data_IF_247846686977
#
_entry.id   IF_247846686977
#
_cell.length_a   1.000
_cell.length_b   1.000
_cell.length_c   1.000
_cell.angle_alpha   90.00
_cell.angle_beta   90.00
_cell.angle_gamma   90.00
#
_symmetry.space_group_name_H-M   'P 1'
#
loop_
_entity.id
_entity.type
_entity.pdbx_description
1 polymer ?
#
# COMPACT_ATOMS: atom_id res chain seq x y z
N UNK A 1 -4.15 -3.98 -5.89
CA UNK A 1 -3.58 -2.29 -5.93
C UNK A 1 -2.16 -2.19 -5.73
N UNK A 2 -1.66 -2.58 -4.78
CA UNK A 2 -0.07 -2.75 -4.65
C UNK A 2 0.79 -3.41 -5.52
N UNK A 3 0.18 -4.43 -6.53
CA UNK A 3 0.72 -5.15 -7.77
C UNK A 3 0.75 -4.35 -9.00
N UNK A 4 -0.21 -2.96 -9.14
CA UNK A 4 0.02 -2.25 -10.37
C UNK A 4 0.82 -0.87 -9.61
N UNK A 5 1.74 -0.87 -8.88
CA UNK A 5 1.84 0.23 -8.59
C UNK A 5 3.46 0.99 -9.45
N UNK A 6 3.95 -0.33 -9.58
CA UNK A 6 5.43 -0.56 -9.81
C UNK A 6 5.60 -1.49 -11.57
N UNK A 7 4.42 -2.35 -11.58
CA UNK A 7 5.28 -2.76 -13.71
C UNK A 7 4.81 -1.80 -14.33
N UNK A 8 3.46 -1.14 -14.04
CA UNK A 8 3.09 -0.19 -15.52
C UNK A 8 4.28 0.77 -15.39
N UNK A 9 4.66 1.11 -14.91
CA UNK A 9 5.98 2.74 -15.05
C UNK A 9 7.02 1.49 -15.16
N UNK A 10 7.13 0.47 -14.78
CA UNK A 10 8.69 -0.39 -15.83
C UNK A 10 8.44 -0.75 -17.10
N UNK A 11 7.25 -1.15 -17.64
CA UNK A 11 7.23 -2.21 -19.01
C UNK A 11 6.51 -0.18 -19.93
N UNK A 12 6.07 0.27 -19.07
CA UNK A 12 5.69 1.95 -20.09
C UNK A 12 6.76 2.52 -20.58
N UNK A 13 7.79 2.41 -19.99
CA UNK A 13 9.80 2.68 -19.78
C UNK A 13 10.60 1.68 -20.21
N UNK A 14 9.91 0.54 -21.16
CA UNK A 14 10.27 0.09 -21.99
C UNK A 14 11.14 -0.96 -21.17
N UNK A 15 10.96 -1.20 -19.86
CA UNK A 15 11.59 -2.25 -19.38
C UNK A 15 10.68 -3.74 -19.22
N UNK A 16 11.40 -4.78 -18.89
CA UNK A 16 11.07 -6.35 -18.46
C UNK A 16 11.16 -5.67 -16.78
N UNK A 17 10.01 -6.87 -16.57
CA UNK A 17 9.63 -7.05 -14.88
C UNK A 17 9.58 -8.51 -14.76
N UNK A 18 10.16 -8.70 -13.40
CA UNK A 18 9.98 -10.09 -12.70
C UNK A 18 9.35 -9.42 -11.59
N UNK A 19 7.60 -10.50 -11.23
CA UNK A 19 6.90 -9.69 -10.47
C UNK A 19 6.56 -11.28 -9.89
N UNK A 20 7.41 -11.08 -8.23
CA UNK A 20 7.25 -11.53 -7.37
C UNK A 20 5.98 -11.14 -6.26
N UNK A 21 5.18 -12.08 -6.30
CA UNK A 21 3.50 -11.47 -5.30
C UNK A 21 3.90 -12.16 -4.20
N UNK A 22 3.46 -11.77 -3.05
CA UNK A 22 3.04 -12.53 -1.51
C UNK A 22 2.79 -13.68 -1.58
N UNK A 23 4.13 -15.08 -1.17
CA UNK A 23 3.65 -16.41 -1.38
C UNK A 23 2.15 -16.43 -0.40
N UNK A 24 1.60 -15.49 0.18
CA UNK A 24 0.75 -15.61 1.39
C UNK A 24 -0.71 -15.25 0.07
N UNK A 25 -0.60 -14.37 -0.68
CA UNK A 25 -1.91 -13.65 -1.06
C UNK A 25 -1.49 -14.35 -2.62
N UNK A 26 -1.24 -15.28 -3.82
CA UNK A 26 -0.53 -14.89 -4.87
C UNK A 26 -1.35 -14.73 -6.04
N UNK A 27 -2.70 -15.57 -5.64
CA UNK A 27 -3.69 -15.51 -6.52
C UNK A 27 -4.19 -14.48 -7.62
N UNK A 28 -4.35 -13.11 -7.05
CA UNK A 28 -4.79 -11.96 -7.65
C UNK A 28 -3.44 -12.15 -8.72
N UNK A 29 -2.41 -12.02 -8.54
CA UNK A 29 -1.34 -11.74 -8.88
C UNK A 29 -1.05 -12.19 -10.43
N UNK A 30 -1.39 -13.77 -10.16
CA UNK A 30 -1.52 -14.61 -11.31
C UNK A 30 -2.59 -14.32 -11.91
N UNK A 31 -3.66 -13.86 -11.87
CA UNK A 31 -4.73 -13.38 -12.44
C UNK A 31 -4.82 -12.17 -13.04
N UNK A 32 -4.30 -11.21 -12.59
CA UNK A 32 -3.68 -10.12 -13.33
C UNK A 32 -2.74 -10.18 -14.13
N UNK A 33 -1.68 -10.85 -13.76
CA UNK A 33 -0.62 -11.22 -15.23
C UNK A 33 -1.07 -12.22 -16.61
N UNK A 34 -2.24 -13.14 -16.07
CA UNK A 34 -3.14 -14.10 -17.37
C UNK A 34 -4.19 -12.53 -18.31
N UNK A 35 -4.90 -11.55 -17.30
CA UNK A 35 -5.37 -10.70 -18.07
C UNK A 35 -4.42 -9.91 -18.77
N UNK A 36 -3.21 -9.20 -18.45
CA UNK A 36 -2.06 -8.92 -19.49
C UNK A 36 -1.88 -9.49 -20.58
N UNK A 37 -1.71 -10.77 -20.48
CA UNK A 37 -1.07 -11.70 -21.47
C UNK A 37 -2.67 -11.79 -22.95
N UNK A 38 -3.85 -12.02 -22.00
CA UNK A 38 -5.10 -11.91 -23.00
C UNK A 38 -5.48 -10.43 -23.45
N UNK A 39 -4.59 -9.28 -22.76
CA UNK A 39 -4.57 -8.40 -23.28
C UNK A 39 -3.90 -8.08 -24.25
N UNK A 40 -2.52 -8.94 -24.65
CA UNK A 40 -1.93 -8.82 -25.68
C UNK A 40 -0.56 -8.36 -25.41
N UNK A 41 0.19 -8.34 -24.13
CA UNK A 41 1.09 -8.09 -23.52
C UNK A 41 2.35 -8.67 -24.26
N UNK A 42 3.20 -8.65 -24.76
CA UNK A 42 4.12 -9.48 -25.43
C UNK A 42 5.35 -10.32 -23.98
N UNK A 43 4.96 -11.71 -24.70
CA UNK A 43 5.83 -12.54 -23.87
C UNK A 43 7.14 -12.16 -23.14
N UNK A 44 7.79 -12.27 -22.15
CA UNK A 44 9.16 -12.07 -21.66
C UNK A 44 8.61 -10.61 -21.08
N UNK A 45 7.75 -9.79 -21.54
CA UNK A 45 7.87 -8.02 -20.55
C UNK A 45 7.22 -8.54 -19.38
N UNK A 46 6.49 -9.12 -18.83
CA UNK A 46 6.19 -9.30 -17.59
C UNK A 46 6.78 -10.77 -17.16
N UNK A 47 7.30 -11.71 -15.89
CA UNK A 47 7.26 -12.66 -15.74
C UNK A 47 7.12 -12.89 -14.57
N UNK A 48 6.17 -13.68 -14.12
CA UNK A 48 5.57 -13.79 -12.86
C UNK A 48 6.57 -15.43 -11.67
N UNK A 49 7.02 -14.95 -11.09
CA UNK A 49 7.90 -15.91 -10.35
C UNK A 49 7.00 -16.04 -8.55
N UNK A 50 7.15 -17.44 -7.96
CA UNK A 50 6.81 -17.45 -6.55
C UNK A 50 7.71 -17.99 -5.72
N UNK A 51 8.09 -17.44 -4.65
CA UNK A 51 9.32 -18.11 -3.23
C UNK A 51 9.07 -17.38 -2.30
N UNK A 52 9.69 -17.84 -1.58
CA UNK A 52 10.02 -17.17 -0.44
C UNK A 52 11.11 -16.07 -0.18
N UNK A 53 12.21 -16.54 1.09
CA UNK A 53 13.33 -15.53 1.08
C UNK A 53 14.36 -15.48 0.23
N UNK A 54 14.50 -16.86 -0.17
CA UNK A 54 15.89 -17.74 -0.85
C UNK A 54 15.49 -16.76 -2.14
N UNK A 55 14.09 -16.47 -3.05
CA UNK A 55 13.70 -16.61 -4.12
C UNK A 55 13.87 -14.50 -4.17
N UNK A 56 13.82 -14.24 -3.13
CA UNK A 56 14.19 -12.55 -2.97
C UNK A 56 15.64 -12.18 -2.73
N UNK A 57 16.47 -12.95 -2.16
CA UNK A 57 17.72 -12.92 -2.17
C UNK A 57 18.62 -13.15 -3.82
N UNK A 58 17.80 -14.42 -4.33
CA UNK A 58 18.60 -14.60 -5.61
C UNK A 58 18.05 -13.28 -6.55
N UNK A 59 16.81 -13.06 -6.79
CA UNK A 59 16.64 -11.63 -7.22
C UNK A 59 17.59 -10.44 -7.05
N UNK A 60 17.86 -10.20 -5.60
CA UNK A 60 18.44 -8.95 -5.37
C UNK A 60 19.96 -9.17 -5.47
N UNK A 61 20.92 -10.53 -5.51
CA UNK A 61 21.91 -10.44 -6.26
C UNK A 61 22.02 -10.91 -7.27
N UNK A 62 21.46 -10.95 -7.93
CA UNK A 62 21.35 -11.27 -9.77
C UNK A 62 21.98 -10.54 -10.62
N UNK A 63 22.74 -10.85 -11.60
CA UNK A 63 23.57 -9.21 -12.28
C UNK A 63 22.69 -8.86 -13.00
N UNK A 64 21.73 -9.40 -13.59
CA UNK A 64 21.17 -9.05 -14.95
C UNK A 64 19.92 -8.15 -14.00
N UNK A 65 19.64 -8.08 -12.65
CA UNK A 65 18.54 -7.43 -12.07
C UNK A 65 18.89 -6.14 -11.68
N UNK A 66 18.57 -5.41 -12.36
CA UNK A 66 19.10 -3.66 -12.52
C UNK A 66 18.32 -3.15 -11.17
N UNK A 67 17.18 -2.69 -10.94
CA UNK A 67 16.62 -2.37 -9.98
C UNK A 67 15.30 -3.21 -9.56
N UNK A 68 15.05 -2.78 -8.35
CA UNK A 68 14.30 -3.53 -7.14
C UNK A 68 12.95 -2.29 -6.72
N UNK A 69 11.94 -2.98 -6.42
CA UNK A 69 10.81 -2.24 -5.95
C UNK A 69 9.80 -2.83 -5.14
N UNK A 70 10.03 -2.45 -3.72
CA UNK A 70 9.53 -3.18 -2.64
C UNK A 70 8.36 -2.12 -1.74
N UNK A 71 7.09 -3.38 -1.51
CA UNK A 71 6.49 -3.07 -0.51
C UNK A 71 6.28 -3.98 0.30
N UNK A 72 6.51 -3.73 1.89
CA UNK A 72 6.46 -4.61 3.05
C UNK A 72 6.77 -4.08 4.04
N UNK A 73 6.96 -4.72 5.25
CA UNK A 73 7.44 -5.29 6.40
C UNK A 73 8.65 -4.06 6.67
N UNK A 74 9.25 -3.20 7.59
CA UNK A 74 10.04 -1.76 7.72
C UNK A 74 11.24 -3.18 7.66
N UNK A 75 11.29 -4.33 8.95
CA UNK A 75 12.66 -4.95 8.71
C UNK A 75 12.77 -6.16 7.56
N UNK A 76 12.12 -6.28 6.63
CA UNK A 76 12.12 -6.77 5.10
C UNK A 76 12.56 -5.55 3.79
N UNK A 77 11.84 -4.31 3.86
CA UNK A 77 12.53 -3.11 3.38
C UNK A 77 13.52 -2.77 3.53
N UNK A 78 14.24 -2.67 4.76
CA UNK A 78 15.71 -2.69 5.21
C UNK A 78 16.94 -3.39 4.65
N UNK A 79 16.54 -5.35 4.59
CA UNK A 79 17.23 -6.03 4.15
C UNK A 79 17.25 -6.20 2.32
N UNK A 80 15.98 -6.04 2.09
CA UNK A 80 16.03 -5.50 0.42
C UNK A 80 16.51 -4.06 0.15
N UNK A 81 16.80 -3.20 0.62
CA UNK A 81 17.35 -1.90 0.43
C UNK A 81 18.99 -2.15 0.79
N UNK A 82 19.56 -2.88 1.77
CA UNK A 82 20.88 -2.88 1.93
C UNK A 82 21.40 -3.94 1.01
N UNK A 83 20.69 -5.14 0.58
CA UNK A 83 21.44 -6.27 0.06
C UNK A 83 21.44 -5.48 -1.71
N UNK A 84 20.02 -5.27 -1.88
CA UNK A 84 20.46 -4.63 -3.42
C UNK A 84 20.99 -3.51 -3.85
N UNK A 85 21.31 -2.47 -2.66
CA UNK A 85 22.13 -1.46 -3.23
C UNK A 85 24.18 -2.29 -2.88
N UNK A 86 23.99 -2.66 -2.14
CA UNK A 86 25.04 -3.75 -2.10
C UNK A 86 25.89 -4.53 -3.71
N UNK A 87 24.69 -4.66 -4.08
CA UNK A 87 24.86 -5.51 -5.50
C UNK A 87 24.48 -4.27 -6.51
N UNK A 88 24.84 -2.90 -6.21
CA UNK A 88 24.68 -1.82 -7.38
C UNK A 88 23.56 -1.58 -8.21
N UNK A 89 22.28 -2.05 -7.20
CA UNK A 89 20.85 -2.08 -7.86
C UNK A 89 20.73 -0.78 -7.39
N UNK A 90 19.55 -0.01 -8.37
CA UNK A 90 18.76 1.35 -7.73
C UNK A 90 17.61 0.61 -7.15
N UNK A 91 17.23 0.73 -5.84
CA UNK A 91 16.14 0.19 -4.83
C UNK A 91 15.24 0.91 -4.07
N UNK A 92 14.08 1.37 -4.53
CA UNK A 92 13.23 1.75 -4.02
C UNK A 92 12.24 0.61 -3.33
N UNK A 93 12.13 1.27 -1.99
CA UNK A 93 11.92 0.02 -0.71
C UNK A 93 11.24 0.72 0.40
N UNK A 94 10.09 0.63 0.24
CA UNK A 94 8.87 1.22 1.34
C UNK A 94 8.31 0.18 2.40
N UNK A 95 8.72 0.73 3.47
CA UNK A 95 8.70 0.08 4.84
C UNK A 95 6.85 0.39 5.55
N UNK A 96 6.82 0.39 6.71
CA UNK A 96 6.25 1.22 7.59
C UNK A 96 6.12 2.43 7.79
N UNK A 97 4.53 3.01 8.07
CA UNK A 97 4.82 4.60 8.19
C UNK A 97 4.17 5.38 8.98
N UNK A 98 4.34 6.17 9.80
CA UNK A 98 3.17 6.70 10.53
C UNK A 98 3.18 8.59 9.62
N UNK A 99 1.97 8.02 8.81
CA UNK A 99 1.32 9.26 8.45
C UNK A 99 0.73 10.80 9.25
N UNK A 100 0.96 11.36 9.08
CA UNK A 100 0.59 12.63 9.19
C UNK A 100 -0.20 13.65 8.29
N UNK A 101 -1.73 14.35 8.72
CA UNK A 101 -2.11 15.36 8.20
C UNK A 101 -1.88 16.54 8.83
N UNK A 102 -2.13 17.53 8.46
CA UNK A 102 -1.47 18.77 8.91
C UNK A 102 -3.08 19.68 8.15
N UNK A 103 -3.60 19.89 9.49
CA UNK A 103 -5.06 21.25 9.45
C UNK A 103 -4.87 22.33 10.01
N UNK A 104 -4.91 23.12 8.66
CA UNK A 104 -4.92 24.52 8.81
C UNK A 104 -6.34 25.56 9.35
N UNK A 105 -5.91 26.57 10.18
CA UNK A 105 -7.15 26.99 10.76
C UNK A 105 -8.41 27.28 9.81
N UNK A 106 -7.83 27.96 8.53
CA UNK A 106 -8.86 27.81 7.51
C UNK A 106 -9.24 27.21 6.26
N UNK A 107 -8.98 25.43 6.86
CA UNK A 107 -9.61 24.40 6.23
C UNK A 107 -11.25 24.21 6.66
N UNK A 108 -11.38 23.60 5.93
CA UNK A 108 -13.03 23.53 5.78
C UNK A 108 -13.46 22.47 6.81
N UNK A 109 -14.35 22.37 7.67
CA UNK A 109 -13.97 21.69 8.77
C UNK A 109 -14.58 20.52 8.04
N UNK A 110 -15.75 20.25 7.33
CA UNK A 110 -16.93 19.07 7.02
C UNK A 110 -15.75 18.25 6.32
N UNK A 111 -15.01 18.88 5.14
CA UNK A 111 -14.20 18.05 4.14
C UNK A 111 -12.75 17.32 4.34
N UNK A 112 -12.44 18.28 5.91
CA UNK A 112 -11.50 17.50 6.75
C UNK A 112 -11.60 16.86 7.34
N UNK A 113 -12.72 16.65 8.05
CA UNK A 113 -13.33 15.51 8.76
C UNK A 113 -13.75 14.35 7.58
N UNK A 114 -14.53 14.33 6.78
CA UNK A 114 -14.60 13.68 5.65
C UNK A 114 -13.36 12.81 5.58
N UNK A 115 -11.90 13.58 4.81
CA UNK A 115 -11.35 13.21 4.58
C UNK A 115 -10.24 12.01 5.36
N UNK A 116 -10.10 12.65 6.50
CA UNK A 116 -9.23 11.89 7.72
C UNK A 116 -9.87 11.08 7.81
N UNK A 117 -11.57 10.66 8.14
CA UNK A 117 -12.55 9.48 8.13
C UNK A 117 -11.78 8.20 7.36
N UNK A 118 -12.11 8.86 5.77
CA UNK A 118 -11.79 8.17 4.92
C UNK A 118 -10.05 7.27 4.77
N UNK A 119 -9.58 8.63 5.44
CA UNK A 119 -8.16 8.06 5.49
C UNK A 119 -6.99 7.72 6.33
N UNK A 120 -8.23 7.37 7.79
CA UNK A 120 -7.73 7.06 8.89
C UNK A 120 -8.33 5.65 8.82
N UNK A 121 -9.83 5.37 8.76
CA UNK A 121 -10.62 4.45 9.26
C UNK A 121 -10.42 3.09 7.61
N UNK A 122 -10.57 3.92 6.71
CA UNK A 122 -10.78 3.21 5.80
C UNK A 122 -9.72 1.55 5.59
N UNK A 123 -10.61 0.46 4.99
CA UNK A 123 -9.75 -0.47 5.20
C UNK A 123 -9.20 -1.19 6.58
N UNK A 124 -9.78 -0.33 7.95
CA UNK A 124 -9.86 -0.48 8.84
C UNK A 124 -8.12 -0.24 9.22
N UNK A 125 -7.71 1.22 9.01
CA UNK A 125 -6.52 1.75 9.25
C UNK A 125 -5.50 1.13 8.54
N UNK A 126 -5.17 0.16 8.08
CA UNK A 126 -4.45 -1.21 7.55
C UNK A 126 -3.73 -0.56 6.44
N UNK A 127 -3.95 0.58 5.73
CA UNK A 127 -3.46 1.01 4.53
C UNK A 127 -2.26 1.72 5.15
N UNK A 128 -1.14 1.34 4.51
CA UNK A 128 0.58 1.49 4.75
C UNK A 128 0.64 3.61 4.47
N UNK A 129 -0.42 4.23 4.17
CA UNK A 129 -0.59 5.44 3.61
C UNK A 129 -1.75 5.69 4.68
N UNK A 130 -2.70 4.73 5.54
CA UNK A 130 -3.46 5.48 6.55
C UNK A 130 -3.40 6.75 7.22
N UNK A 131 -3.80 7.94 7.45
CA UNK A 131 -3.69 8.64 8.64
C UNK A 131 -3.70 8.34 9.74
N UNK A 132 -2.19 8.62 10.29
CA UNK A 132 -2.40 7.85 11.80
C UNK A 132 -2.51 8.98 12.90
N UNK A 133 -1.93 10.45 12.03
CA UNK A 133 -1.66 11.78 13.28
C UNK A 133 -2.34 12.86 12.28
N UNK A 134 -3.46 13.58 13.32
CA UNK A 134 -4.31 14.92 12.81
C UNK A 134 -3.43 15.85 13.53
N UNK A 135 -2.80 16.57 12.90
CA UNK A 135 -1.87 17.90 13.87
C UNK A 135 -2.76 19.31 13.03
N UNK A 136 -3.74 19.82 14.33
CA UNK A 136 -4.71 20.78 14.06
C UNK A 136 -3.41 22.07 14.48
N UNK A 137 -3.56 23.04 13.16
CA UNK A 137 -2.74 23.89 13.57
C UNK A 137 -3.88 25.32 14.24
N UNK A 138 -3.03 25.95 15.69
CA UNK A 138 -3.80 27.08 15.54
C UNK A 138 -5.52 26.62 16.33
N UNK A 139 -6.47 27.85 15.93
CA UNK A 139 -7.67 26.97 16.51
C UNK A 139 -8.62 26.40 15.96
N UNK A 140 -7.91 25.10 15.04
CA UNK A 140 -8.36 24.30 13.55
C UNK A 140 -8.92 23.46 14.95
N UNK A 141 -7.99 23.30 16.07
CA UNK A 141 -8.44 21.90 17.28
C UNK A 141 -9.86 21.88 17.95
N UNK A 142 -10.53 23.58 17.89
CA UNK A 142 -11.23 23.53 18.73
C UNK A 142 -12.73 23.20 17.64
N UNK A 143 -12.27 23.14 16.25
CA UNK A 143 -13.54 22.67 15.51
C UNK A 143 -13.63 21.36 15.17
N UNK A 144 -12.11 20.75 14.74
CA UNK A 144 -12.15 19.78 13.63
C UNK A 144 -12.15 18.20 14.87
N UNK A 145 -11.64 18.79 15.60
CA UNK A 145 -11.17 17.18 16.44
C UNK A 145 -12.57 17.08 17.30
N UNK A 146 -13.34 17.75 17.89
CA UNK A 146 -14.83 17.44 18.14
C UNK A 146 -15.56 16.82 17.35
N UNK A 147 -15.44 17.17 16.32
CA UNK A 147 -16.28 16.28 15.02
C UNK A 147 -15.92 15.10 14.35
N UNK A 148 -14.66 15.37 14.49
CA UNK A 148 -13.81 13.58 13.56
C UNK A 148 -13.93 12.82 15.40
N UNK A 149 -14.32 13.16 16.51
CA UNK A 149 -14.62 12.22 17.51
C UNK A 149 -16.00 11.49 17.24
N UNK A 150 -16.33 12.61 17.19
CA UNK A 150 -18.10 12.33 16.98
C UNK A 150 -18.12 11.46 15.71
N UNK A 151 -17.83 11.50 14.58
CA UNK A 151 -17.91 10.91 13.31
C UNK A 151 -17.19 9.19 13.52
N UNK A 152 -15.93 9.65 14.47
CA UNK A 152 -15.41 8.12 14.42
C UNK A 152 -16.04 7.68 15.82
N UNK A 153 -16.98 8.03 16.58
CA UNK A 153 -17.56 7.40 17.48
C UNK A 153 -19.03 7.11 16.86
N UNK A 154 -19.64 7.18 15.87
CA UNK A 154 -20.71 7.25 14.92
C UNK A 154 -20.39 6.21 13.73
N UNK A 155 -18.98 5.47 13.59
CA UNK A 155 -18.56 5.09 12.62
C UNK A 155 -19.22 3.07 13.15
N UNK A 156 -19.98 3.05 11.81
CA UNK A 156 -20.31 1.57 12.30
C UNK A 156 -19.88 0.39 11.41
N UNK A 157 -19.07 0.06 12.76
CA UNK A 157 -17.97 -1.60 12.26
C UNK A 157 -18.54 -3.07 12.45
N UNK A 158 -18.18 -3.35 11.78
CA UNK A 158 -18.90 -4.86 12.03
C UNK A 158 -18.40 -5.89 10.52
N UNK A 159 -18.89 -7.38 10.77
CA UNK A 159 -18.19 -8.58 9.65
C UNK A 159 -19.06 -7.24 8.27
N UNK A 160 -18.20 -8.06 7.00
CA UNK A 160 -19.08 -8.07 5.68
C UNK A 160 -20.52 -8.36 5.33
N UNK A 161 -20.76 -9.01 5.69
CA UNK A 161 -21.98 -10.10 5.77
C UNK A 161 -23.34 -9.93 6.14
N UNK A 162 -23.15 -8.56 6.81
CA UNK A 162 -24.80 -8.29 6.90
C UNK A 162 -25.19 -6.29 6.32
N UNK A 163 -26.12 -6.86 6.45
CA UNK A 163 -27.19 -5.92 6.09
C UNK A 163 -27.86 -4.93 7.17
N UNK A 164 -27.73 -3.84 6.78
CA UNK A 164 -26.68 -2.83 5.79
C UNK A 164 -25.22 -3.31 6.24
N UNK A 165 -24.49 -3.18 5.49
CA UNK A 165 -22.68 -3.52 5.59
C UNK A 165 -22.50 -2.24 6.45
N UNK A 166 -21.49 -2.42 6.93
CA UNK A 166 -20.83 -1.96 8.09
C UNK A 166 -19.67 -0.59 7.13
N UNK A 167 -19.63 0.49 7.68
CA UNK A 167 -18.50 1.56 6.93
C UNK A 167 -17.32 1.29 7.37
N UNK A 168 -16.78 0.51 8.24
CA UNK A 168 -15.47 -0.51 8.41
C UNK A 168 -15.90 -1.87 9.32
N UNK A 169 -14.74 -2.58 8.27
CA UNK A 169 -14.77 -3.73 8.50
C UNK A 169 -14.33 -4.09 10.34
N UNK A 170 -14.93 -4.87 11.14
CA UNK A 170 -14.34 -5.40 12.38
C UNK A 170 -13.39 -6.32 12.46
N UNK A 171 -12.19 -6.61 12.64
CA UNK A 171 -11.08 -7.10 12.68
C UNK A 171 -11.02 -8.18 13.79
N UNK A 172 -11.63 -7.88 14.75
CA UNK A 172 -11.96 -8.89 15.39
C UNK A 172 -12.84 -10.08 15.16
N UNK A 173 -13.16 -9.96 13.90
CA UNK A 173 -15.04 -10.98 14.03
C UNK A 173 -13.63 -12.14 12.44
N UNK A 174 -12.75 -11.35 12.25
CA UNK A 174 -12.10 -12.52 11.04
C UNK A 174 -11.47 -13.64 11.88
#
# INVERSE_FOLDING_TARGET
>A
MIDMWMFPLAISSGNTFIFKPSEKVPLTAIRLVQLLEEAGLPKGVINLVHGGKDCVDTLLTHPDGKAVSFVGSTPVAKHIYETGTKHGKRVQSNGGAKNHVIIMPDADVKSSVDGIMGGAFGCAGERCMAIANAVCVGDASKTVLRELADAARNLKVGPTDRDPQPQMLSLIHI
#
